data_IF_718515056599
#
_entry.id   IF_718515056599
#
_cell.length_a   1.000
_cell.length_b   1.000
_cell.length_c   1.000
_cell.angle_alpha   90.00
_cell.angle_beta   90.00
_cell.angle_gamma   90.00
#
_symmetry.space_group_name_H-M   'P 1'
#
loop_
_entity.id
_entity.type
_entity.pdbx_description
1 polymer ?
#
# COMPACT_ATOMS: atom_id res chain seq x y z
N UNK A 1 -8.35 53.69 51.95
CA UNK A 1 -9.02 52.77 51.10
C UNK A 1 -8.12 51.87 51.65
N UNK A 2 -8.80 50.67 52.35
CA UNK A 2 -8.28 49.45 53.60
C UNK A 2 -7.57 48.59 52.61
N UNK A 3 -6.58 47.88 53.13
CA UNK A 3 -5.56 46.82 52.77
C UNK A 3 -6.09 45.66 52.22
N UNK A 4 -7.21 45.34 53.08
CA UNK A 4 -7.93 44.79 52.72
C UNK A 4 -8.63 44.23 51.34
N UNK A 5 -9.28 45.15 51.13
CA UNK A 5 -10.06 45.84 49.41
C UNK A 5 -8.67 45.76 48.74
N UNK A 6 -7.64 45.80 48.65
CA UNK A 6 -6.17 45.95 47.69
C UNK A 6 -6.26 44.24 47.65
N UNK A 7 -6.32 43.68 49.18
CA UNK A 7 -5.53 42.06 48.73
C UNK A 7 -7.08 41.08 48.05
N UNK A 8 -8.48 41.95 48.48
CA UNK A 8 -9.54 41.23 47.67
C UNK A 8 -9.73 41.22 45.90
N UNK A 9 -8.71 42.11 45.67
CA UNK A 9 -8.45 42.71 44.32
C UNK A 9 -7.80 41.72 43.69
N UNK A 10 -6.34 41.52 44.16
CA UNK A 10 -5.24 40.34 44.01
C UNK A 10 -6.15 39.52 44.14
N UNK A 11 -7.20 38.73 44.58
CA UNK A 11 -7.43 37.43 44.49
C UNK A 11 -8.32 37.14 43.26
N UNK A 12 -9.60 38.23 43.25
CA UNK A 12 -9.90 38.56 42.16
C UNK A 12 -9.19 38.50 40.76
N UNK A 13 -8.21 38.73 40.73
CA UNK A 13 -7.44 39.05 39.29
C UNK A 13 -6.83 37.63 39.39
N UNK A 14 -6.10 37.05 40.39
CA UNK A 14 -5.63 35.61 40.31
C UNK A 14 -6.95 34.27 39.80
N UNK A 15 -8.03 34.53 40.62
CA UNK A 15 -9.10 33.93 39.96
C UNK A 15 -9.61 34.06 38.63
N UNK A 16 -9.36 34.90 38.14
CA UNK A 16 -9.87 35.17 36.48
C UNK A 16 -8.73 34.61 35.62
N UNK A 17 -7.35 34.99 36.21
CA UNK A 17 -5.82 33.97 36.04
C UNK A 17 -5.98 32.86 35.79
N UNK A 18 -6.85 32.07 36.69
CA UNK A 18 -7.04 30.64 37.21
C UNK A 18 -7.59 30.01 36.11
N UNK A 19 -8.90 30.88 35.56
CA UNK A 19 -10.47 30.53 34.65
C UNK A 19 -9.98 30.35 33.59
N UNK A 20 -9.19 31.49 32.95
CA UNK A 20 -7.94 32.04 32.27
C UNK A 20 -7.49 30.91 31.75
N UNK A 21 -6.52 30.40 32.47
CA UNK A 21 -5.48 29.39 32.36
C UNK A 21 -6.53 27.78 32.24
N UNK A 22 -7.79 27.74 33.01
CA UNK A 22 -8.26 26.23 32.68
C UNK A 22 -8.83 26.49 31.10
N UNK A 23 -9.48 27.04 31.00
CA UNK A 23 -10.09 27.40 29.50
C UNK A 23 -9.33 27.30 28.51
N UNK A 24 -8.01 27.31 28.70
CA UNK A 24 -6.44 27.29 27.99
C UNK A 24 -6.62 26.09 27.76
N UNK A 25 -6.23 25.48 28.68
CA UNK A 25 -5.77 23.80 29.11
C UNK A 25 -6.84 23.43 28.18
N UNK A 26 -7.84 23.61 28.44
CA UNK A 26 -8.88 22.56 28.00
C UNK A 26 -9.24 22.50 26.38
N UNK A 27 -8.86 24.10 25.98
CA UNK A 27 -8.96 23.96 24.04
C UNK A 27 -7.97 22.67 23.84
N UNK A 28 -6.23 23.53 24.87
CA UNK A 28 -5.14 22.84 24.02
C UNK A 28 -5.30 21.25 23.93
N UNK A 29 -5.99 20.35 25.17
CA UNK A 29 -6.15 19.38 25.46
C UNK A 29 -7.41 18.86 23.94
N UNK A 30 -8.43 19.44 23.76
CA UNK A 30 -9.01 18.83 22.87
C UNK A 30 -8.32 19.40 21.38
N UNK A 31 -7.50 20.31 21.06
CA UNK A 31 -6.66 20.59 20.02
C UNK A 31 -5.41 19.36 19.75
N UNK A 32 -4.69 18.35 20.89
CA UNK A 32 -4.51 17.81 21.34
C UNK A 32 -4.86 16.06 20.68
N UNK A 33 -6.08 16.15 21.00
CA UNK A 33 -6.63 14.76 20.83
C UNK A 33 -7.45 14.85 19.23
N UNK A 34 -7.82 15.80 18.50
CA UNK A 34 -8.01 16.17 17.24
C UNK A 34 -6.59 15.94 16.54
N UNK A 35 -5.66 16.60 16.84
CA UNK A 35 -4.15 15.85 15.90
C UNK A 35 -3.90 15.04 16.52
N UNK A 36 -3.52 14.25 17.28
CA UNK A 36 -3.77 12.59 17.52
C UNK A 36 -4.51 11.98 16.30
N UNK A 37 -5.65 11.96 16.65
CA UNK A 37 -6.81 11.41 15.67
C UNK A 37 -6.25 11.38 14.13
N UNK A 38 -6.10 12.43 13.62
CA UNK A 38 -5.26 12.73 12.00
C UNK A 38 -4.25 12.68 12.18
N UNK A 39 -3.42 12.41 13.09
CA UNK A 39 -2.13 11.08 13.01
C UNK A 39 -2.40 9.87 12.82
N UNK A 40 -3.33 9.37 13.87
CA UNK A 40 -3.43 7.97 13.31
C UNK A 40 -4.34 7.40 12.17
N UNK A 41 -5.21 8.31 11.85
CA UNK A 41 -5.86 8.28 10.49
C UNK A 41 -5.04 8.14 9.21
N UNK A 42 -4.11 8.88 9.38
CA UNK A 42 -2.87 8.98 8.18
C UNK A 42 -1.89 7.65 8.63
N UNK A 43 -1.14 7.77 9.95
CA UNK A 43 -0.88 6.18 9.93
C UNK A 43 -1.65 4.67 8.99
N UNK A 44 -3.10 4.66 9.28
CA UNK A 44 -3.73 4.05 8.92
C UNK A 44 -3.86 4.19 7.46
N UNK A 45 -3.98 5.16 6.69
CA UNK A 45 -4.00 5.33 5.40
C UNK A 45 -2.38 4.97 5.03
N UNK A 46 -1.43 5.54 5.39
CA UNK A 46 0.21 4.68 5.03
C UNK A 46 -0.21 2.81 4.75
N UNK A 47 -0.52 2.75 5.90
CA UNK A 47 -0.40 1.30 6.32
C UNK A 47 -1.55 0.54 5.29
N UNK A 48 -2.40 0.91 4.70
CA UNK A 48 -3.18 0.60 3.95
C UNK A 48 -2.75 0.30 2.11
N UNK A 49 -1.87 2.11 2.30
CA UNK A 49 -1.11 1.44 0.96
C UNK A 49 0.47 0.13 0.66
N UNK A 50 1.12 0.55 1.93
CA UNK A 50 1.76 -0.96 2.32
C UNK A 50 0.97 -2.09 2.18
N UNK A 51 -0.19 -2.64 2.53
CA UNK A 51 -1.05 -3.64 2.22
C UNK A 51 -0.92 -3.43 0.77
N UNK A 52 -1.70 -2.91 0.31
CA UNK A 52 -1.86 -2.74 -1.43
C UNK A 52 -0.61 -2.88 -1.97
N UNK A 53 0.55 -2.79 -1.36
CA UNK A 53 1.90 -2.50 -2.45
C UNK A 53 2.30 -4.66 -1.88
N UNK A 54 1.82 -4.79 -0.64
CA UNK A 54 2.20 -6.25 -0.88
C UNK A 54 1.39 -7.24 -1.39
N UNK A 55 0.33 -7.21 -1.55
CA UNK A 55 -0.84 -7.90 -2.18
C UNK A 55 -0.24 -7.53 -3.36
N UNK A 56 0.22 -6.66 -4.58
CA UNK A 56 0.51 -6.42 -5.63
C UNK A 56 1.84 -7.39 -6.14
N UNK A 57 2.75 -7.01 -4.58
CA UNK A 57 3.72 -7.94 -5.21
C UNK A 57 3.90 -9.29 -5.27
N UNK A 58 2.98 -9.93 -3.93
CA UNK A 58 2.18 -11.35 -4.10
C UNK A 58 2.17 -12.09 -5.54
N UNK A 59 0.80 -10.88 -6.01
CA UNK A 59 0.35 -11.32 -7.30
C UNK A 59 1.59 -11.10 -8.33
N UNK A 60 2.43 -10.74 -8.35
CA UNK A 60 3.70 -10.76 -9.52
C UNK A 60 3.95 -11.70 -9.25
N UNK A 61 4.49 -12.46 -8.35
CA UNK A 61 5.38 -13.44 -7.88
C UNK A 61 4.75 -14.81 -8.55
N UNK A 62 3.07 -14.97 -8.15
CA UNK A 62 2.15 -16.13 -8.91
C UNK A 62 2.22 -16.22 -9.64
N UNK A 63 1.98 -14.54 -10.76
CA UNK A 63 1.77 -14.67 -12.58
C UNK A 63 3.47 -14.98 -13.08
N UNK A 64 4.25 -14.52 -12.53
CA UNK A 64 5.48 -15.22 -13.01
C UNK A 64 6.04 -16.64 -12.77
N UNK A 65 5.17 -17.22 -11.84
CA UNK A 65 5.24 -18.79 -11.15
C UNK A 65 4.44 -19.40 -12.61
N UNK A 66 2.92 -18.81 -12.34
CA UNK A 66 2.00 -19.29 -13.69
C UNK A 66 3.07 -19.44 -15.45
N UNK A 67 3.25 -18.11 -15.33
CA UNK A 67 4.47 -18.07 -16.65
C UNK A 67 5.71 -19.09 -16.79
N UNK A 68 6.05 -19.64 -15.85
CA UNK A 68 7.24 -20.44 -15.63
C UNK A 68 6.80 -22.01 -16.13
N UNK A 69 5.65 -22.20 -15.13
CA UNK A 69 5.35 -23.53 -15.63
C UNK A 69 4.21 -23.74 -16.86
N UNK A 70 3.89 -22.45 -17.57
CA UNK A 70 3.35 -22.86 -19.25
C UNK A 70 4.48 -22.69 -19.36
N UNK A 71 5.73 -22.34 -19.32
CA UNK A 71 6.96 -22.62 -20.29
C UNK A 71 7.23 -23.54 -20.55
N UNK A 72 7.69 -24.13 -19.24
CA UNK A 72 7.69 -25.93 -19.03
C UNK A 72 6.93 -26.77 -19.64
N UNK A 73 5.64 -26.56 -19.62
CA UNK A 73 4.29 -27.53 -20.31
C UNK A 73 5.13 -27.42 -21.66
N UNK A 74 5.37 -26.12 -22.76
CA UNK A 74 5.52 -25.74 -23.93
C UNK A 74 6.70 -26.83 -24.50
N UNK A 75 8.21 -26.58 -23.49
CA UNK A 75 9.00 -27.60 -23.86
C UNK A 75 9.14 -29.06 -23.91
N UNK A 76 8.06 -29.26 -22.53
CA UNK A 76 7.36 -30.61 -22.92
C UNK A 76 7.43 -31.21 -23.84
N UNK A 77 6.02 -30.76 -24.71
CA UNK A 77 5.39 -30.74 -26.04
C UNK A 77 6.66 -30.25 -27.08
N UNK A 78 7.30 -29.38 -26.95
CA UNK A 78 8.09 -29.33 -27.84
C UNK A 78 8.95 -30.54 -27.85
N UNK A 79 9.48 -30.87 -26.78
CA UNK A 79 10.39 -32.39 -26.75
C UNK A 79 9.74 -33.49 -27.53
N UNK A 80 8.25 -33.44 -26.69
CA UNK A 80 7.59 -35.24 -27.48
C UNK A 80 7.11 -34.94 -29.19
N UNK A 81 7.21 -33.59 -29.99
CA UNK A 81 7.33 -33.19 -31.35
C UNK A 81 8.51 -33.75 -32.10
N UNK A 82 9.60 -33.44 -31.02
CA UNK A 82 10.85 -33.66 -31.96
C UNK A 82 11.55 -34.72 -31.73
N UNK A 83 11.17 -35.65 -30.68
CA UNK A 83 11.93 -37.16 -30.18
C UNK A 83 10.57 -38.66 -30.37
N UNK A 84 9.60 -37.71 -30.09
CA UNK A 84 8.29 -38.74 -30.46
C UNK A 84 8.01 -39.04 -32.21
N UNK A 85 8.16 -40.84 -32.14
CA UNK A 85 7.14 -41.06 -33.37
C UNK A 85 5.72 -40.58 -32.89
N UNK A 86 5.26 -39.73 -33.60
CA UNK A 86 3.90 -39.36 -33.54
C UNK A 86 3.59 -39.28 -34.80
N UNK A 87 1.91 -39.62 -34.61
CA UNK A 87 1.07 -39.35 -36.13
C UNK A 87 0.60 -37.84 -35.93
N UNK A 88 0.54 -37.93 -37.36
CA UNK A 88 0.41 -36.21 -38.43
C UNK A 88 -0.80 -35.68 -37.61
N UNK A 89 -1.68 -36.23 -37.09
CA UNK A 89 -2.89 -36.16 -36.88
C UNK A 89 -2.57 -35.31 -34.72
N UNK A 90 -1.45 -36.19 -34.23
CA UNK A 90 -1.02 -35.90 -32.76
C UNK A 90 -0.13 -34.47 -33.35
N UNK A 91 0.94 -34.58 -34.34
CA UNK A 91 1.92 -33.77 -34.31
C UNK A 91 1.06 -31.69 -34.37
N UNK A 92 -0.05 -32.11 -35.40
CA UNK A 92 -1.14 -30.86 -35.55
C UNK A 92 -1.60 -30.84 -34.38
N UNK A 93 -2.00 -31.80 -33.58
CA UNK A 93 -2.44 -31.12 -32.29
C UNK A 93 -1.83 -30.35 -31.34
N UNK A 94 -0.48 -31.06 -30.94
CA UNK A 94 1.05 -30.39 -30.57
C UNK A 94 1.01 -29.42 -30.79
N UNK A 95 1.34 -29.13 -31.86
CA UNK A 95 1.67 -27.30 -32.51
C UNK A 95 0.40 -26.44 -32.49
N UNK A 96 -0.99 -26.73 -32.34
CA UNK A 96 -1.53 -25.72 -32.09
C UNK A 96 -1.85 -25.43 -30.28
N UNK A 97 -1.18 -26.95 -29.64
CA UNK A 97 -1.64 -26.19 -28.30
C UNK A 97 0.30 -25.92 -27.71
N UNK A 98 1.15 -25.90 -28.48
CA UNK A 98 2.18 -24.83 -27.91
C UNK A 98 1.83 -23.66 -28.65
N UNK A 99 0.85 -23.31 -29.62
CA UNK A 99 0.74 -22.01 -30.26
C UNK A 99 -0.30 -21.40 -29.48
N UNK A 100 -1.54 -21.99 -28.85
CA UNK A 100 -2.31 -21.48 -27.85
C UNK A 100 -1.63 -20.89 -26.33
N UNK A 101 -0.88 -21.93 -26.06
CA UNK A 101 0.18 -21.75 -25.07
C UNK A 101 1.02 -20.69 -25.21
N UNK A 102 1.49 -20.47 -26.40
CA UNK A 102 2.38 -18.79 -26.23
C UNK A 102 1.68 -17.62 -26.53
N UNK A 103 0.14 -17.88 -26.55
CA UNK A 103 -0.39 -16.66 -27.22
C UNK A 103 -0.80 -16.57 -25.63
N UNK A 104 -0.94 -17.53 -24.58
CA UNK A 104 -1.53 -16.89 -23.34
C UNK A 104 -0.18 -16.70 -22.59
N UNK A 105 0.75 -17.15 -22.83
CA UNK A 105 2.02 -16.64 -22.22
C UNK A 105 2.47 -15.19 -22.46
N UNK A 106 2.33 -14.83 -23.69
CA UNK A 106 2.02 -13.20 -24.24
C UNK A 106 1.17 -12.07 -23.49
N UNK A 107 0.06 -13.01 -22.60
CA UNK A 107 -0.76 -12.25 -22.69
C UNK A 107 -0.53 -11.93 -21.09
N UNK A 108 -0.01 -12.96 -20.80
CA UNK A 108 0.42 -13.15 -19.33
C UNK A 108 1.87 -12.23 -18.97
N UNK A 109 2.62 -11.89 -19.88
CA UNK A 109 3.36 -10.84 -19.83
C UNK A 109 3.08 -9.72 -20.07
N UNK A 110 2.43 -9.67 -20.68
CA UNK A 110 1.87 -8.06 -20.74
C UNK A 110 1.08 -7.82 -19.01
N UNK A 111 0.12 -8.69 -18.54
CA UNK A 111 -0.11 -8.79 -17.18
C UNK A 111 0.86 -8.10 -16.24
N UNK A 112 1.74 -8.86 -16.36
CA UNK A 112 2.68 -8.46 -15.44
C UNK A 112 3.80 -7.89 -15.62
N UNK A 113 4.54 -7.07 -17.25
CA UNK A 113 4.46 -5.85 -17.06
C UNK A 113 3.52 -4.98 -16.17
N UNK A 114 2.34 -4.61 -16.54
CA UNK A 114 1.45 -3.71 -16.49
C UNK A 114 1.47 -3.57 -14.73
N UNK A 115 1.07 -4.89 -14.06
CA UNK A 115 1.91 -4.97 -12.51
C UNK A 115 3.09 -4.69 -11.87
N UNK A 116 3.88 -4.61 -13.04
CA UNK A 116 5.28 -4.19 -12.49
C UNK A 116 5.05 -2.83 -12.13
N UNK A 117 4.39 -2.40 -13.47
CA UNK A 117 4.16 -0.81 -13.42
C UNK A 117 3.31 -0.23 -12.02
N UNK A 118 2.58 -0.79 -12.31
CA UNK A 118 1.18 -0.69 -10.64
C UNK A 118 2.21 -0.46 -9.46
N UNK A 119 3.03 -1.19 -9.19
CA UNK A 119 3.78 -2.00 -8.08
C UNK A 119 4.78 -0.42 -7.54
N UNK A 120 5.85 -0.18 -9.17
CA UNK A 120 6.17 0.91 -9.22
C UNK A 120 6.01 2.48 -8.32
N UNK A 121 4.77 2.83 -9.33
CA UNK A 121 3.69 3.65 -8.87
C UNK A 121 3.16 3.38 -7.46
N UNK A 122 3.04 2.48 -6.87
CA UNK A 122 2.26 2.19 -5.56
C UNK A 122 3.52 2.37 -4.47
N UNK A 123 5.09 1.98 -5.00
CA UNK A 123 5.80 2.33 -3.91
C UNK A 123 6.66 3.39 -3.98
N UNK A 124 6.36 4.70 -5.42
CA UNK A 124 7.00 6.24 -5.20
C UNK A 124 5.76 6.00 -4.36
N UNK A 125 4.36 6.28 -4.41
CA UNK A 125 3.64 6.80 -3.60
C UNK A 125 3.47 6.75 -1.80
N UNK A 126 3.97 5.04 -1.99
CA UNK A 126 4.29 5.26 -0.24
C UNK A 126 5.71 5.70 0.43
N UNK A 127 6.17 5.99 -0.21
CA UNK A 127 7.20 6.54 0.49
C UNK A 127 7.13 8.10 0.10
N UNK A 128 6.42 8.49 -0.43
CA UNK A 128 5.94 10.08 -0.55
C UNK A 128 4.66 10.46 0.49
N UNK A 129 4.35 9.25 0.94
CA UNK A 129 3.08 9.42 2.42
C UNK A 129 4.42 8.78 3.33
N UNK A 130 5.01 7.91 3.47
CA UNK A 130 6.11 7.86 4.64
C UNK A 130 6.65 9.18 5.03
N UNK A 131 7.49 9.77 4.13
CA UNK A 131 8.01 10.87 4.21
C UNK A 131 7.07 12.03 4.48
N UNK A 132 5.97 12.19 4.30
CA UNK A 132 5.04 13.11 4.91
C UNK A 132 4.72 13.15 6.15
N UNK A 133 4.33 11.72 6.55
CA UNK A 133 3.70 11.48 7.96
C UNK A 133 4.81 11.52 9.04
N UNK A 134 6.35 11.56 8.58
CA UNK A 134 7.34 11.29 9.56
C UNK A 134 7.67 13.30 9.34
N UNK A 135 7.02 13.91 8.67
CA UNK A 135 7.81 15.33 9.04
C UNK A 135 6.09 15.99 9.95
N UNK A 136 5.66 14.81 10.24
CA UNK A 136 4.22 15.32 10.54
C UNK A 136 4.42 14.78 12.32
N UNK A 137 5.37 13.80 12.24
CA UNK A 137 5.60 13.25 13.86
C UNK A 137 6.70 13.69 14.81
#
# INVERSE_FOLDING_TARGET
MSEEITLLLIVQEKDQQGVDLSLKVERLEEQKIQVQRRLDEERAAVDRVRQQLQQLEHNSRLKNLEVDDLDMQIREYQKRLNQGIISFKEMEALRTKILNQRERISEMEDEALALMGEIEVTKTRLAEEEKALGERE
#
